data_IF_051946582237
#
_entry.id   IF_051946582237
#
_cell.length_a   1.000
_cell.length_b   1.000
_cell.length_c   1.000
_cell.angle_alpha   90.00
_cell.angle_beta   90.00
_cell.angle_gamma   90.00
#
_symmetry.space_group_name_H-M   'P 1'
#
loop_
_entity.id
_entity.type
_entity.pdbx_description
1 polymer ?
#
# COMPACT_ATOMS: atom_id res chain seq x y z
N UNK A 1 12.45 -2.13 22.93
CA UNK A 1 12.03 -1.79 21.35
C UNK A 1 11.69 -0.24 21.04
N UNK A 2 11.17 0.73 20.28
CA UNK A 2 11.30 1.86 19.99
C UNK A 2 9.99 1.93 18.77
N UNK A 3 8.75 2.66 19.27
CA UNK A 3 7.39 2.99 18.86
C UNK A 3 7.59 4.03 18.46
N UNK A 4 6.68 4.39 16.83
CA UNK A 4 6.60 5.91 16.45
C UNK A 4 5.67 5.38 15.71
N UNK A 5 3.92 6.05 16.40
CA UNK A 5 3.19 6.12 16.11
C UNK A 5 2.67 7.82 15.11
N UNK A 6 2.36 7.72 14.16
CA UNK A 6 2.01 8.99 13.18
C UNK A 6 0.26 8.85 13.35
N UNK A 7 -0.34 10.16 13.36
CA UNK A 7 -1.26 10.54 13.47
C UNK A 7 -1.57 12.66 12.77
N UNK A 8 -2.50 12.04 12.21
CA UNK A 8 -3.21 13.29 12.05
C UNK A 8 -4.13 14.22 12.84
N UNK A 9 -2.99 14.55 14.03
CA UNK A 9 -3.89 15.33 15.20
C UNK A 9 -3.80 17.25 14.79
N UNK A 10 -4.76 17.72 14.63
CA UNK A 10 -4.83 19.22 14.74
C UNK A 10 -4.79 19.64 16.01
N UNK A 11 -3.45 20.55 15.97
CA UNK A 11 -2.98 21.25 17.07
C UNK A 11 -2.06 20.52 17.76
N UNK A 12 -1.44 19.56 17.23
CA UNK A 12 -0.32 18.67 18.14
C UNK A 12 1.18 19.00 17.62
N UNK A 13 1.75 18.96 18.53
CA UNK A 13 3.07 19.15 18.11
C UNK A 13 4.07 18.12 17.38
N UNK A 14 4.31 18.64 16.02
CA UNK A 14 5.36 17.90 15.25
C UNK A 14 5.97 16.32 15.68
N UNK A 15 6.50 16.43 16.71
CA UNK A 15 6.64 15.00 17.79
C UNK A 15 6.29 15.12 19.30
N UNK A 16 5.33 14.64 19.86
CA UNK A 16 5.21 14.21 21.35
C UNK A 16 6.25 12.96 21.72
N UNK A 17 6.91 13.31 22.50
CA UNK A 17 7.19 12.18 23.38
C UNK A 17 6.78 11.92 24.76
N UNK A 18 6.29 10.53 24.74
CA UNK A 18 5.61 9.73 25.81
C UNK A 18 6.65 9.49 26.72
N UNK A 19 7.44 8.84 26.15
CA UNK A 19 8.17 8.02 27.30
C UNK A 19 9.54 8.09 26.29
N UNK A 20 10.66 7.44 26.95
CA UNK A 20 11.82 6.51 25.85
C UNK A 20 11.57 5.48 24.59
N UNK A 21 10.27 5.19 24.93
CA UNK A 21 9.83 3.72 24.07
C UNK A 21 9.23 4.25 22.91
N UNK A 22 8.40 5.20 23.21
CA UNK A 22 6.91 5.84 22.51
C UNK A 22 6.96 7.46 22.27
N UNK A 23 6.78 7.41 20.83
CA UNK A 23 6.62 8.59 20.37
C UNK A 23 5.32 9.40 19.12
N UNK A 24 4.58 10.21 19.60
CA UNK A 24 3.85 10.21 18.48
C UNK A 24 4.27 11.24 17.69
N UNK A 25 3.58 11.34 16.05
CA UNK A 25 5.02 12.14 15.45
C UNK A 25 3.30 12.77 14.33
N UNK A 26 3.16 13.72 14.00
CA UNK A 26 2.30 14.01 13.03
C UNK A 26 2.43 13.49 11.69
N UNK A 27 1.31 13.37 10.58
CA UNK A 27 1.67 13.24 9.27
C UNK A 27 2.29 13.95 8.58
N UNK A 28 3.39 13.41 8.23
CA UNK A 28 4.52 14.20 7.28
C UNK A 28 5.16 13.02 6.39
N UNK A 29 5.15 13.21 4.79
CA UNK A 29 5.24 12.11 4.44
C UNK A 29 6.50 11.72 4.30
N UNK A 30 7.71 13.17 3.70
CA UNK A 30 8.88 12.67 4.21
C UNK A 30 9.45 12.27 5.45
N UNK A 31 9.08 12.40 6.61
CA UNK A 31 9.56 11.53 8.10
C UNK A 31 8.99 10.73 7.95
N UNK A 32 7.54 9.87 7.54
CA UNK A 32 6.89 8.87 7.54
C UNK A 32 7.43 7.79 6.76
N UNK A 33 8.06 8.44 5.50
CA UNK A 33 8.81 6.99 4.65
C UNK A 33 10.55 7.09 5.09
N UNK A 34 10.79 7.92 5.95
CA UNK A 34 11.95 7.63 6.06
C UNK A 34 11.81 6.77 7.70
N UNK A 35 11.06 6.86 8.10
CA UNK A 35 10.51 5.90 9.18
C UNK A 35 10.15 5.04 8.90
N UNK A 36 9.56 4.49 7.91
CA UNK A 36 8.96 3.30 7.50
C UNK A 36 10.36 2.66 7.00
N UNK A 37 11.27 3.32 5.94
CA UNK A 37 12.72 2.30 5.33
C UNK A 37 13.76 2.32 6.65
N UNK A 38 13.80 2.67 7.80
CA UNK A 38 14.58 2.36 8.56
C UNK A 38 13.70 1.51 9.85
N UNK A 39 12.30 1.50 9.67
CA UNK A 39 11.82 0.02 10.69
C UNK A 39 12.20 -1.04 10.90
N UNK A 40 12.04 -1.88 11.68
CA UNK A 40 11.78 -3.84 11.90
C UNK A 40 10.76 -4.16 10.99
N UNK A 41 9.70 -3.33 11.39
CA UNK A 41 8.25 -3.54 11.17
C UNK A 41 7.46 -2.84 11.37
N UNK A 42 5.87 -2.94 10.65
CA UNK A 42 5.39 -1.80 10.12
C UNK A 42 3.64 -2.17 10.59
N UNK A 43 2.72 -1.47 11.73
CA UNK A 43 1.33 -1.73 11.78
C UNK A 43 0.48 -0.24 11.33
N UNK A 44 -0.25 -1.11 10.58
CA UNK A 44 -0.87 -0.20 9.12
C UNK A 44 -2.61 -0.52 9.57
N UNK A 45 -3.79 0.59 9.33
CA UNK A 45 -5.11 -0.16 9.33
C UNK A 45 -5.56 -0.55 7.66
N UNK A 46 -4.39 -0.87 7.03
CA UNK A 46 -3.94 -1.61 5.48
C UNK A 46 -4.93 0.00 4.24
N UNK A 47 -4.25 0.94 4.72
CA UNK A 47 -4.61 1.45 3.69
C UNK A 47 -3.65 2.03 2.65
N UNK A 48 -4.29 1.72 0.94
CA UNK A 48 -3.31 0.99 -0.36
C UNK A 48 -2.17 1.20 -0.31
N UNK A 49 -1.91 2.61 -0.71
CA UNK A 49 -0.24 3.48 -0.26
C UNK A 49 0.17 2.88 0.43
N UNK A 50 0.13 2.63 1.86
CA UNK A 50 1.09 2.19 3.00
C UNK A 50 1.50 1.15 2.53
N UNK A 51 0.46 0.23 2.06
CA UNK A 51 0.84 -1.49 2.02
C UNK A 51 1.65 -1.35 1.05
N UNK A 52 1.85 -0.80 0.14
CA UNK A 52 2.50 -0.63 -1.16
C UNK A 52 3.81 0.01 -0.61
N UNK A 53 4.05 0.85 -0.32
CA UNK A 53 5.63 1.57 0.13
C UNK A 53 5.92 0.63 1.53
N UNK A 54 5.32 -0.21 1.44
CA UNK A 54 5.71 -1.42 2.97
C UNK A 54 6.44 -2.25 2.52
N UNK A 55 5.93 -3.05 1.09
CA UNK A 55 6.09 -3.78 0.50
C UNK A 55 7.20 -3.42 -0.90
N UNK A 56 7.32 -2.12 -0.96
CA UNK A 56 8.24 -1.53 -1.77
C UNK A 56 9.27 -2.01 -0.99
N UNK A 57 9.44 -1.18 0.11
CA UNK A 57 10.98 -1.00 0.99
C UNK A 57 11.00 -1.88 1.83
N UNK A 58 10.59 -3.56 1.72
CA UNK A 58 10.60 -4.80 1.86
C UNK A 58 10.13 -5.05 3.37
N UNK A 59 8.94 -4.18 4.06
CA UNK A 59 9.23 -4.15 5.67
C UNK A 59 7.88 -4.94 5.88
N UNK A 60 7.73 -5.78 6.72
CA UNK A 60 6.91 -6.75 7.06
C UNK A 60 6.21 -5.92 7.73
N UNK A 61 4.53 -6.40 7.41
CA UNK A 61 3.31 -5.42 7.72
C UNK A 61 2.16 -5.86 8.80
N UNK A 62 1.76 -5.62 10.02
CA UNK A 62 0.55 -5.93 10.19
C UNK A 62 -0.58 -5.19 9.99
N UNK A 63 -1.68 -5.76 9.36
CA UNK A 63 -2.88 -4.99 8.76
C UNK A 63 -4.17 -5.27 10.25
N UNK A 64 -4.49 -4.04 10.03
CA UNK A 64 -5.91 -3.91 10.94
C UNK A 64 -6.77 -3.20 10.06
N UNK A 65 -7.61 -3.59 9.56
CA UNK A 65 -8.61 -3.23 8.39
C UNK A 65 -9.79 -2.63 9.37
N UNK A 66 -10.60 -1.11 8.90
CA UNK A 66 -11.53 -0.94 9.54
C UNK A 66 -12.65 -0.94 8.60
N UNK A 67 -12.93 -0.92 7.45
CA UNK A 67 -13.69 -1.02 6.68
C UNK A 67 -13.05 -2.17 5.36
N UNK A 68 -14.51 -2.01 4.26
CA UNK A 68 -14.53 -2.95 3.19
C UNK A 68 -12.92 -2.60 2.40
N UNK A 69 -13.08 -1.80 2.06
CA UNK A 69 -11.26 -1.17 0.56
C UNK A 69 -10.11 -1.90 1.72
N UNK A 70 -10.06 -1.87 2.77
CA UNK A 70 -9.00 -2.45 3.72
C UNK A 70 -8.76 -3.68 4.05
N UNK A 71 -9.99 -4.44 4.36
CA UNK A 71 -10.38 -5.51 4.20
C UNK A 71 -9.41 -6.34 2.97
N UNK A 72 -9.71 -5.57 2.03
CA UNK A 72 -9.58 -6.62 0.56
C UNK A 72 -7.97 -6.39 0.29
N UNK A 73 -7.52 -4.89 1.07
CA UNK A 73 -6.12 -4.46 0.39
C UNK A 73 -4.88 -5.72 1.55
N UNK A 74 -5.72 -5.55 2.86
CA UNK A 74 -4.95 -6.86 3.94
C UNK A 74 -5.03 -8.39 3.40
N UNK A 75 -5.98 -8.79 2.86
CA UNK A 75 -6.47 -10.14 2.03
C UNK A 75 -5.25 -10.41 0.87
N UNK A 76 -5.40 -9.58 -0.35
CA UNK A 76 -4.15 -9.51 -1.13
C UNK A 76 -2.75 -10.12 -0.47
N UNK A 77 -2.84 -8.67 0.27
CA UNK A 77 -1.54 -8.56 0.91
C UNK A 77 -0.57 -9.88 1.68
N UNK A 78 -1.63 -10.23 2.43
CA UNK A 78 -1.42 -11.15 2.90
C UNK A 78 -1.46 -12.68 2.27
N UNK A 79 -2.00 -12.68 0.88
CA UNK A 79 -2.02 -13.59 -0.22
C UNK A 79 -0.53 -13.73 -0.83
N UNK A 80 0.31 -12.39 -1.20
CA UNK A 80 1.17 -12.24 -1.93
C UNK A 80 2.55 -12.14 -0.35
N UNK A 81 2.03 -12.79 0.85
CA UNK A 81 2.85 -12.74 1.90
C UNK A 81 3.52 -11.58 2.90
N UNK A 82 3.18 -10.57 2.51
CA UNK A 82 3.82 -9.60 2.66
C UNK A 82 3.18 -8.84 3.81
N UNK A 83 2.00 -9.34 4.57
CA UNK A 83 1.86 -9.20 5.82
C UNK A 83 1.19 -10.02 6.49
N UNK A 84 0.72 -9.63 7.60
CA UNK A 84 -0.73 -10.30 8.45
C UNK A 84 -1.95 -9.82 9.00
N UNK A 85 -3.08 -10.58 8.61
CA UNK A 85 -4.34 -9.08 9.43
C UNK A 85 -4.48 -9.64 10.40
N UNK A 86 -4.89 -8.80 11.50
CA UNK A 86 -5.56 -8.92 12.84
C UNK A 86 -6.83 -8.03 12.85
N UNK A 87 -7.46 -8.80 13.90
CA UNK A 87 -8.79 -7.53 14.74
C UNK A 87 -8.01 -6.64 15.63
N UNK A 88 -6.94 -6.66 16.27
CA UNK A 88 -6.18 -5.87 16.24
C UNK A 88 -4.57 -5.39 16.54
N UNK A 89 -4.19 -4.63 16.95
CA UNK A 89 -2.80 -3.76 17.01
C UNK A 89 -1.87 -4.87 17.66
N UNK A 90 -1.60 -6.18 17.54
CA UNK A 90 -0.96 -7.35 17.98
C UNK A 90 0.49 -7.06 17.76
N UNK A 91 1.30 -6.02 18.18
CA UNK A 91 2.64 -6.01 18.27
C UNK A 91 3.35 -7.55 18.07
N UNK A 92 3.11 -8.61 19.14
CA UNK A 92 3.83 -9.71 18.98
C UNK A 92 3.59 -10.56 18.08
N UNK A 93 2.65 -10.58 17.38
CA UNK A 93 1.96 -11.27 16.52
C UNK A 93 2.75 -10.86 14.62
N UNK A 94 2.85 -9.13 15.11
CA UNK A 94 3.80 -8.68 13.96
C UNK A 94 5.53 -9.19 14.16
N UNK A 95 5.80 -8.74 15.50
CA UNK A 95 7.20 -9.67 16.17
C UNK A 95 7.52 -11.08 15.35
N UNK A 96 6.70 -11.40 15.85
CA UNK A 96 6.76 -13.36 15.31
C UNK A 96 6.83 -13.34 13.87
N UNK A 97 5.98 -12.68 12.85
CA UNK A 97 5.83 -12.36 11.57
C UNK A 97 7.33 -11.85 10.85
N UNK A 98 7.39 -10.62 11.37
CA UNK A 98 8.97 -10.43 11.51
C UNK A 98 10.46 -11.02 11.19
N UNK A 99 10.06 -11.89 11.79
CA UNK A 99 11.32 -13.20 12.41
C UNK A 99 11.09 -14.07 11.13
N UNK A 100 10.15 -14.36 10.29
CA UNK A 100 10.15 -15.39 9.15
C UNK A 100 10.04 -14.31 7.93
N UNK A 101 9.62 -13.56 8.02
CA UNK A 101 9.23 -12.71 6.41
C UNK A 101 10.49 -12.21 6.18
N UNK A 102 9.93 -12.73 4.26
CA UNK A 102 11.26 -12.65 3.30
C UNK A 102 10.94 -11.31 2.39
N UNK A 103 11.08 -10.98 2.04
CA UNK A 103 11.38 -9.61 0.98
C UNK A 103 10.75 -10.11 -0.73
N UNK A 104 10.26 -9.52 -0.95
CA UNK A 104 9.49 -9.62 -2.04
C UNK A 104 10.44 -8.65 -3.34
N UNK A 105 11.42 -9.14 -3.54
CA UNK A 105 12.36 -8.41 -4.21
C UNK A 105 11.51 -8.32 -6.16
N UNK A 106 10.54 -8.80 -6.50
CA UNK A 106 9.76 -9.53 -7.61
C UNK A 106 9.00 -7.79 -8.07
N UNK A 107 8.05 -7.84 -6.29
CA UNK A 107 7.17 -6.66 -6.84
C UNK A 107 8.11 -5.62 -6.47
N UNK A 108 9.12 -5.58 -6.22
CA UNK A 108 10.26 -4.07 -6.17
C UNK A 108 10.49 -3.66 -7.89
N UNK A 109 11.27 -5.22 -8.62
CA UNK A 109 11.46 -4.81 -9.47
C UNK A 109 10.26 -4.87 -10.77
N UNK A 110 9.10 -5.58 -10.18
CA UNK A 110 7.88 -4.94 -11.27
C UNK A 110 7.57 -3.33 -10.79
N UNK A 111 7.28 -2.82 -9.76
CA UNK A 111 6.82 -1.47 -9.20
C UNK A 111 7.82 -0.30 -10.17
N UNK A 112 9.57 -0.71 -10.06
CA UNK A 112 10.68 -0.11 -11.13
C UNK A 112 10.18 0.22 -12.30
N UNK A 113 9.17 -1.09 -13.06
CA UNK A 113 8.87 -0.90 -14.75
C UNK A 113 7.56 -0.33 -15.05
N UNK A 114 6.55 -0.22 -13.52
CA UNK A 114 5.61 -0.07 -13.75
C UNK A 114 4.76 0.54 -14.61
N UNK A 115 5.23 2.21 -14.43
CA UNK A 115 4.93 2.91 -15.26
C UNK A 115 4.79 2.76 -16.82
N UNK A 116 5.83 2.44 -17.44
CA UNK A 116 6.40 2.08 -18.66
C UNK A 116 5.59 0.83 -19.16
N UNK A 117 4.97 0.22 -18.37
CA UNK A 117 4.35 -1.30 -18.85
C UNK A 117 2.92 -0.61 -18.51
N UNK A 118 2.67 0.08 -18.12
CA UNK A 118 0.85 0.99 -17.66
C UNK A 118 0.75 1.91 -19.15
N UNK A 119 1.76 2.72 -19.05
CA UNK A 119 1.60 3.50 -20.68
C UNK A 119 1.63 2.56 -21.53
N UNK A 120 2.61 1.48 -21.74
CA UNK A 120 2.65 1.05 -23.64
C UNK A 120 1.24 -0.05 -23.63
N UNK A 121 0.48 -0.52 -22.27
CA UNK A 121 -0.80 -1.17 -22.28
C UNK A 121 -1.85 -0.35 -22.59
N UNK A 122 -2.02 0.92 -22.16
CA UNK A 122 -2.82 2.17 -22.43
C UNK A 122 -2.49 2.31 -24.20
N UNK A 123 -1.87 2.52 -24.50
CA UNK A 123 -1.59 3.06 -26.01
C UNK A 123 -2.14 2.03 -26.80
N UNK A 124 -1.37 0.76 -26.37
CA UNK A 124 -1.95 -0.53 -27.07
C UNK A 124 -3.20 -1.18 -27.15
N UNK A 125 -3.75 -0.48 -26.45
CA UNK A 125 -5.08 -0.82 -25.79
C UNK A 125 -5.96 0.30 -26.77
N UNK A 126 -5.34 1.68 -26.66
CA UNK A 126 -6.15 2.71 -27.85
C UNK A 126 -5.92 2.45 -29.24
N UNK A 127 -5.26 1.83 -29.71
CA UNK A 127 -4.57 1.13 -30.30
C UNK A 127 -5.59 0.22 -31.18
N UNK A 128 -5.68 -0.43 -30.67
CA UNK A 128 -6.78 -1.68 -30.56
C UNK A 128 -8.48 -0.87 -30.74
N UNK A 129 -8.79 0.13 -29.94
CA UNK A 129 -9.82 0.32 -30.09
C UNK A 129 -10.20 1.51 -30.71
N UNK A 130 -8.99 2.34 -31.21
CA UNK A 130 -9.40 3.12 -32.52
C UNK A 130 -9.26 2.09 -33.92
N UNK A 131 -8.65 0.82 -33.93
CA UNK A 131 -9.33 0.02 -34.95
C UNK A 131 -10.57 -0.48 -35.19
N UNK A 132 -11.18 -1.16 -33.91
CA UNK A 132 -12.34 -1.64 -33.62
C UNK A 132 -13.14 -0.13 -34.26
N UNK A 133 -13.37 0.79 -34.44
CA UNK A 133 -14.25 1.92 -34.54
C UNK A 133 -13.83 2.55 -35.71
N UNK A 134 -13.24 2.29 -36.36
CA UNK A 134 -13.10 2.24 -38.25
C UNK A 134 -13.55 1.52 -38.86
N UNK A 135 -13.80 0.48 -38.25
CA UNK A 135 -14.25 -1.42 -38.73
C UNK A 135 -15.95 -0.74 -38.65
N UNK A 136 -16.53 -0.57 -37.19
CA UNK A 136 -17.82 -0.17 -36.85
C UNK A 136 -18.82 0.87 -37.88
N UNK A 137 -19.63 0.58 -38.18
CA UNK A 137 -20.93 1.34 -39.17
C UNK A 137 -21.17 2.13 -37.89
N UNK A 138 -21.67 3.63 -38.64
CA UNK A 138 -22.30 4.97 -37.66
C UNK A 138 -23.37 4.46 -36.72
N UNK A 139 -23.46 4.59 -35.63
CA UNK A 139 -24.45 4.05 -35.01
C UNK A 139 -24.34 3.57 -33.29
N UNK A 140 -23.36 2.81 -33.48
CA UNK A 140 -23.32 1.55 -32.24
C UNK A 140 -22.74 2.26 -30.90
N UNK A 141 -22.30 3.14 -31.11
CA UNK A 141 -21.25 3.73 -29.44
C UNK A 141 -22.56 4.00 -28.46
N UNK A 142 -24.13 3.53 -28.67
CA UNK A 142 -24.74 3.67 -27.55
C UNK A 142 -25.02 2.90 -26.40
N UNK A 143 -24.07 1.87 -26.67
CA UNK A 143 -24.50 0.46 -26.26
C UNK A 143 -23.79 -0.06 -25.30
N UNK A 144 -22.31 0.63 -24.97
CA UNK A 144 -21.28 0.11 -23.85
C UNK A 144 -20.86 1.31 -23.08
N UNK A 145 -22.09 2.52 -22.93
CA UNK A 145 -21.82 3.37 -22.20
C UNK A 145 -23.13 2.97 -20.94
N UNK A 146 -23.34 1.59 -20.61
CA UNK A 146 -24.33 1.42 -19.61
C UNK A 146 -23.51 -0.04 -18.72
N UNK A 147 -22.38 0.25 -18.28
CA UNK A 147 -22.29 -0.63 -17.02
C UNK A 147 -21.97 0.47 -16.04
#
# INVERSE_FOLDING_TARGET
>A
MKLRFFWDKKGADTVTKIDDTLSFHLIDDEAFLHSLANCKAYATTAGFESVCEALYMGKPALMVPVHIEQECNAFDAECEGAGVAAEQFDLDKLLRFANTYSEDVDFRMWENCSSVRVIALLESAYEAGTHAVSGMPDGTFSHWLRL
#
